data_IF_022519301427
#
_entry.id   IF_022519301427
#
_cell.length_a   1.000
_cell.length_b   1.000
_cell.length_c   1.000
_cell.angle_alpha   90.00
_cell.angle_beta   90.00
_cell.angle_gamma   90.00
#
_symmetry.space_group_name_H-M   'P 1'
#
loop_
_entity.id
_entity.type
_entity.pdbx_description
1 polymer ?
#
# COMPACT_ATOMS: atom_id res chain seq x y z
N UNK A 1 13.58 -9.90 -21.65
CA UNK A 1 14.86 -9.84 -20.42
C UNK A 1 15.70 -11.53 -20.89
N UNK A 2 15.26 -12.65 -21.29
CA UNK A 2 15.85 -13.45 -21.37
C UNK A 2 17.03 -13.03 -22.59
N UNK A 3 16.73 -12.79 -23.75
CA UNK A 3 17.24 -12.08 -24.98
C UNK A 3 18.12 -10.87 -24.69
N UNK A 4 18.03 -10.09 -23.82
CA UNK A 4 18.24 -8.61 -23.43
C UNK A 4 19.51 -8.79 -22.53
N UNK A 5 19.15 -9.67 -21.23
CA UNK A 5 20.11 -9.72 -20.43
C UNK A 5 21.04 -10.65 -20.50
N UNK A 6 21.78 -11.14 -21.30
CA UNK A 6 22.64 -12.99 -21.55
C UNK A 6 23.63 -12.90 -19.92
N UNK A 7 23.96 -11.93 -19.47
CA UNK A 7 25.16 -12.59 -18.01
C UNK A 7 23.91 -12.12 -16.70
N UNK A 8 22.48 -12.30 -16.72
CA UNK A 8 21.80 -12.35 -15.45
C UNK A 8 21.66 -13.06 -15.32
N UNK A 9 21.82 -13.35 -13.55
CA UNK A 9 22.22 -15.09 -12.97
C UNK A 9 20.70 -15.51 -12.84
N UNK A 10 19.50 -14.47 -13.24
CA UNK A 10 18.53 -15.04 -12.93
C UNK A 10 17.72 -15.14 -14.28
N UNK A 11 18.46 -14.88 -15.38
CA UNK A 11 18.65 -14.83 -16.76
C UNK A 11 16.80 -16.16 -16.93
N UNK A 12 17.34 -17.32 -16.82
CA UNK A 12 16.83 -18.63 -17.20
C UNK A 12 15.57 -18.71 -16.31
N UNK A 13 15.06 -17.83 -15.33
CA UNK A 13 13.24 -18.15 -14.57
C UNK A 13 12.68 -17.56 -16.03
N UNK A 14 13.20 -16.55 -16.72
CA UNK A 14 12.86 -15.72 -17.30
C UNK A 14 12.02 -16.40 -19.18
N UNK A 15 12.50 -17.73 -19.51
CA UNK A 15 11.92 -18.57 -20.07
C UNK A 15 10.69 -19.28 -19.60
N UNK A 16 9.61 -18.72 -20.75
CA UNK A 16 8.43 -18.66 -20.31
C UNK A 16 8.00 -20.65 -20.28
N UNK A 17 7.56 -21.25 -19.32
CA UNK A 17 6.87 -22.09 -19.44
C UNK A 17 6.52 -22.54 -20.87
N UNK A 18 6.62 -23.85 -21.11
CA UNK A 18 5.57 -24.26 -22.31
C UNK A 18 4.47 -24.46 -22.55
N UNK A 19 3.48 -24.22 -21.28
CA UNK A 19 2.07 -24.48 -21.20
C UNK A 19 1.71 -22.98 -21.86
N UNK A 20 2.60 -21.76 -21.20
CA UNK A 20 2.19 -20.27 -22.06
C UNK A 20 2.65 -20.32 -23.60
N UNK A 21 3.58 -21.25 -23.78
CA UNK A 21 3.98 -20.65 -25.52
C UNK A 21 2.91 -21.44 -26.19
N UNK A 22 2.53 -22.50 -25.87
CA UNK A 22 1.05 -23.34 -26.29
C UNK A 22 -0.08 -22.36 -26.55
N UNK A 23 -0.24 -21.75 -25.23
CA UNK A 23 -1.53 -20.68 -25.07
C UNK A 23 -1.25 -19.77 -26.14
N UNK A 24 -0.11 -19.42 -26.77
CA UNK A 24 0.16 -18.11 -27.31
C UNK A 24 0.31 -18.90 -29.34
N UNK A 25 0.45 -20.04 -29.24
CA UNK A 25 0.36 -21.13 -30.61
C UNK A 25 -1.90 -21.04 -31.00
N UNK A 26 -1.89 -21.22 -29.60
CA UNK A 26 -3.39 -21.42 -29.59
C UNK A 26 -4.56 -20.05 -29.98
N UNK A 27 -3.60 -18.77 -29.86
CA UNK A 27 -4.54 -17.75 -29.91
C UNK A 27 -5.02 -17.47 -28.85
N UNK A 28 -4.53 -17.66 -27.33
CA UNK A 28 -5.11 -18.10 -26.04
C UNK A 28 -4.96 -16.33 -25.47
N UNK A 29 -4.90 -15.10 -25.97
CA UNK A 29 -3.96 -13.89 -25.80
C UNK A 29 -4.49 -13.12 -24.97
N UNK A 30 -5.58 -13.23 -24.03
CA UNK A 30 -6.27 -12.74 -22.59
C UNK A 30 -7.31 -11.93 -23.50
N UNK A 31 -8.09 -10.91 -23.07
CA UNK A 31 -9.08 -9.90 -22.91
C UNK A 31 -9.10 -9.39 -24.25
N UNK A 32 -8.32 -9.33 -25.01
CA UNK A 32 -8.30 -9.09 -26.92
C UNK A 32 -8.68 -9.99 -27.63
N UNK A 33 -8.58 -11.62 -27.13
CA UNK A 33 -8.74 -12.50 -28.01
C UNK A 33 -10.25 -13.05 -27.38
N UNK A 34 -10.49 -12.60 -25.72
CA UNK A 34 -11.59 -12.74 -25.22
C UNK A 34 -11.27 -14.17 -24.34
N UNK A 35 -10.31 -14.37 -24.44
CA UNK A 35 -9.81 -15.55 -24.15
C UNK A 35 -8.10 -16.09 -23.98
N UNK A 36 -7.89 -16.37 -22.83
CA UNK A 36 -6.21 -16.42 -21.98
C UNK A 36 -6.34 -17.23 -20.73
N UNK A 37 -5.47 -16.91 -20.02
CA UNK A 37 -5.73 -17.70 -18.53
C UNK A 37 -7.37 -17.91 -18.15
N UNK A 38 -8.39 -16.75 -18.45
CA UNK A 38 -9.85 -16.58 -18.42
C UNK A 38 -10.17 -16.84 -19.28
N UNK A 39 -11.63 -16.91 -19.27
CA UNK A 39 -12.75 -16.84 -20.58
C UNK A 39 -13.98 -16.63 -19.95
N UNK A 40 -14.44 -15.85 -20.05
CA UNK A 40 -16.13 -14.86 -19.83
C UNK A 40 -16.88 -15.76 -20.46
N UNK A 41 -17.68 -16.38 -20.28
CA UNK A 41 -18.76 -17.58 -20.63
C UNK A 41 -19.99 -17.23 -20.18
N UNK A 42 -20.71 -18.09 -20.50
CA UNK A 42 -22.49 -18.22 -19.91
C UNK A 42 -23.07 -19.60 -19.74
N UNK A 43 -23.73 -19.54 -18.45
CA UNK A 43 -24.06 -21.21 -17.82
C UNK A 43 -25.45 -21.55 -18.84
N UNK A 44 -25.82 -22.32 -18.66
CA UNK A 44 -27.46 -22.65 -19.10
C UNK A 44 -28.33 -21.96 -18.80
N UNK A 45 -28.36 -20.73 -17.91
CA UNK A 45 -29.40 -20.14 -17.30
C UNK A 45 -29.01 -18.95 -17.80
N UNK A 46 -27.93 -18.91 -18.86
CA UNK A 46 -27.41 -17.20 -19.64
C UNK A 46 -26.93 -16.71 -18.51
N UNK A 47 -26.52 -16.88 -17.04
CA UNK A 47 -25.37 -16.15 -16.09
C UNK A 47 -24.55 -16.44 -16.19
N UNK A 48 -23.41 -14.95 -16.44
CA UNK A 48 -22.46 -14.63 -17.20
C UNK A 48 -21.61 -15.93 -15.61
N UNK A 49 -20.62 -16.53 -16.56
CA UNK A 49 -19.62 -17.35 -15.97
C UNK A 49 -17.82 -17.02 -16.24
N UNK A 50 -16.99 -17.04 -14.94
CA UNK A 50 -15.55 -16.93 -15.84
C UNK A 50 -15.18 -18.23 -15.28
N UNK A 51 -14.80 -18.87 -16.50
CA UNK A 51 -13.61 -20.26 -16.93
C UNK A 51 -11.99 -19.96 -16.69
N UNK A 52 -11.57 -20.75 -16.09
CA UNK A 52 -9.77 -20.98 -15.65
C UNK A 52 -9.33 -21.80 -16.09
N UNK A 53 -8.45 -21.83 -17.22
CA UNK A 53 -7.64 -22.62 -18.08
C UNK A 53 -6.89 -23.73 -16.87
N UNK A 54 -6.93 -24.90 -17.09
CA UNK A 54 -6.34 -26.11 -16.38
C UNK A 54 -4.84 -25.94 -17.15
N UNK A 55 -3.46 -25.54 -16.98
CA UNK A 55 -2.00 -25.82 -17.44
C UNK A 55 -1.36 -26.78 -17.97
N UNK A 56 -1.80 -27.79 -17.32
CA UNK A 56 -1.84 -29.23 -18.01
C UNK A 56 -2.34 -29.40 -19.35
N UNK A 57 -3.71 -29.41 -19.02
CA UNK A 57 -4.43 -29.62 -20.34
C UNK A 57 -5.15 -28.48 -21.82
N UNK A 58 -4.97 -27.32 -21.02
CA UNK A 58 -4.99 -26.10 -21.77
C UNK A 58 -6.87 -26.04 -21.90
N UNK A 59 -7.46 -27.23 -21.15
CA UNK A 59 -8.72 -27.04 -20.95
C UNK A 59 -9.51 -25.93 -20.13
N UNK A 60 -10.64 -25.30 -20.18
CA UNK A 60 -11.24 -24.29 -19.97
C UNK A 60 -12.42 -25.11 -18.41
N UNK A 61 -12.13 -24.96 -17.61
CA UNK A 61 -13.65 -25.31 -16.35
C UNK A 61 -13.76 -24.22 -15.27
N UNK A 62 -14.54 -24.52 -14.69
CA UNK A 62 -14.74 -23.60 -13.20
C UNK A 62 -13.70 -23.19 -12.59
N UNK A 63 -13.88 -21.51 -12.20
CA UNK A 63 -12.61 -20.96 -11.23
C UNK A 63 -13.43 -21.77 -10.14
N UNK A 64 -12.47 -22.43 -9.07
CA UNK A 64 -11.86 -22.64 -7.96
C UNK A 64 -11.81 -21.98 -7.25
N UNK A 65 -12.78 -21.07 -6.11
CA UNK A 65 -11.97 -21.02 -4.90
C UNK A 65 -10.97 -21.17 -3.97
N UNK A 66 -9.98 -21.18 -3.91
CA UNK A 66 -8.84 -21.40 -2.80
C UNK A 66 -8.98 -21.11 -1.73
N UNK A 67 -9.42 -21.96 -0.75
CA UNK A 67 -9.42 -21.90 0.84
C UNK A 67 -8.17 -22.10 1.12
N UNK A 68 -7.29 -21.14 1.64
CA UNK A 68 -6.10 -21.46 2.71
C UNK A 68 -6.39 -20.63 4.01
N UNK A 69 -5.80 -20.96 5.42
CA UNK A 69 -5.80 -20.89 6.16
C UNK A 69 -4.50 -19.55 7.02
N UNK A 70 -3.45 -19.25 6.25
CA UNK A 70 -2.57 -18.10 5.81
C UNK A 70 -3.26 -17.05 5.09
N UNK A 71 -4.16 -17.52 3.89
CA UNK A 71 -5.05 -16.02 3.43
C UNK A 71 -5.82 -15.32 4.18
N UNK A 72 -6.88 -15.79 5.27
CA UNK A 72 -7.66 -15.58 5.94
C UNK A 72 -6.74 -15.10 7.06
N UNK A 73 -5.94 -15.67 7.95
CA UNK A 73 -4.96 -14.76 8.70
C UNK A 73 -4.29 -13.00 8.15
N UNK A 74 -3.82 -13.57 6.57
CA UNK A 74 -3.48 -11.88 6.31
C UNK A 74 -4.85 -11.38 6.30
N UNK A 75 -5.53 -11.92 6.06
CA UNK A 75 -7.03 -10.94 6.07
C UNK A 75 -7.41 -10.00 7.25
N UNK A 76 -7.07 -11.00 8.16
CA UNK A 76 -7.30 -10.63 9.45
C UNK A 76 -6.10 -9.47 10.10
N UNK A 77 -5.35 -9.66 9.68
CA UNK A 77 -4.20 -9.17 9.80
C UNK A 77 -4.12 -7.35 9.40
N UNK A 78 -3.16 -6.38 10.21
CA UNK A 78 -3.88 -4.88 10.13
C UNK A 78 -2.61 -4.67 8.77
N UNK A 79 -2.06 -3.62 8.47
CA UNK A 79 -1.72 -2.58 7.64
C UNK A 79 -1.37 -3.79 6.13
N UNK A 80 -0.45 -3.06 5.45
CA UNK A 80 -0.12 -4.52 4.13
C UNK A 80 1.59 -4.55 4.66
N UNK A 81 2.60 -4.45 5.36
CA UNK A 81 3.37 -5.24 6.15
C UNK A 81 2.62 -6.50 6.89
N UNK A 82 2.16 -6.33 7.95
CA UNK A 82 1.60 -7.55 8.51
C UNK A 82 0.96 -8.72 7.99
N UNK A 83 0.33 -8.13 6.95
CA UNK A 83 -0.54 -9.41 5.84
C UNK A 83 0.91 -10.18 5.02
N UNK A 84 1.85 -9.23 4.82
CA UNK A 84 2.74 -9.90 3.74
C UNK A 84 3.68 -10.87 4.72
N UNK A 85 3.91 -10.26 6.08
CA UNK A 85 4.59 -11.32 6.78
C UNK A 85 3.63 -12.15 7.36
N UNK A 86 2.37 -12.11 7.53
CA UNK A 86 1.69 -13.25 7.92
C UNK A 86 1.80 -14.35 7.13
N UNK A 87 1.83 -14.24 5.83
CA UNK A 87 1.86 -15.16 4.45
C UNK A 87 3.19 -15.65 4.37
N UNK A 88 4.29 -14.92 4.30
CA UNK A 88 5.60 -15.54 4.35
C UNK A 88 6.39 -16.34 5.08
N UNK A 89 5.74 -15.87 6.62
CA UNK A 89 6.02 -17.01 7.76
C UNK A 89 5.03 -17.96 8.03
N UNK A 90 4.16 -18.12 6.85
CA UNK A 90 3.10 -19.31 7.27
C UNK A 90 3.92 -20.85 6.61
N UNK A 91 3.46 -22.11 6.84
CA UNK A 91 3.95 -23.08 6.44
C UNK A 91 3.30 -24.20 5.41
N UNK A 92 2.01 -23.15 4.72
CA UNK A 92 0.58 -24.16 4.11
C UNK A 92 1.00 -23.24 2.63
N UNK A 93 0.26 -23.75 1.77
CA UNK A 93 0.68 -23.75 0.29
C UNK A 93 0.22 -21.93 0.06
N UNK A 94 -0.55 -21.13 0.76
CA UNK A 94 0.07 -19.79 0.51
C UNK A 94 1.23 -18.94 1.04
N UNK A 95 1.54 -19.92 2.35
CA UNK A 95 2.65 -19.54 2.76
C UNK A 95 3.87 -19.61 1.65
N UNK A 96 4.16 -20.85 1.19
CA UNK A 96 5.39 -21.51 0.65
C UNK A 96 4.87 -20.76 -0.88
N UNK A 97 4.36 -20.71 -1.14
CA UNK A 97 4.25 -19.88 -2.50
C UNK A 97 4.64 -18.27 -2.45
N UNK A 98 4.24 -17.74 -1.26
CA UNK A 98 4.45 -16.03 -0.59
C UNK A 98 6.38 -16.27 -0.32
N UNK A 99 6.50 -17.10 0.14
CA UNK A 99 8.03 -17.09 0.82
C UNK A 99 9.03 -17.15 -0.47
N UNK A 100 8.57 -18.61 -1.26
CA UNK A 100 9.52 -18.55 -2.64
C UNK A 100 9.47 -17.30 -3.32
N UNK A 101 8.43 -16.68 -3.45
CA UNK A 101 8.26 -15.52 -5.08
C UNK A 101 8.90 -14.04 -4.00
N UNK A 102 8.63 -14.14 -2.41
CA UNK A 102 9.31 -13.02 -2.29
C UNK A 102 10.92 -13.18 -1.99
N UNK A 103 11.48 -14.52 -1.33
CA UNK A 103 12.81 -14.68 -1.43
C UNK A 103 13.26 -13.67 -2.95
N UNK A 104 13.07 -14.48 -3.80
CA UNK A 104 13.42 -13.99 -5.07
C UNK A 104 13.60 -13.01 -5.53
N UNK A 105 12.21 -12.08 -5.09
CA UNK A 105 11.93 -10.77 -5.61
C UNK A 105 13.15 -9.67 -5.01
N UNK A 106 12.90 -10.09 -3.56
CA UNK A 106 14.39 -9.27 -2.47
C UNK A 106 15.36 -9.34 -2.92
N UNK A 107 15.92 -10.37 -3.11
CA UNK A 107 17.59 -11.04 -3.39
C UNK A 107 17.61 -10.32 -4.58
N UNK A 108 16.86 -10.93 -5.81
CA UNK A 108 17.15 -10.23 -7.08
C UNK A 108 17.01 -8.41 -6.99
N UNK A 109 16.00 -7.94 -6.22
CA UNK A 109 15.89 -6.42 -6.05
C UNK A 109 17.34 -6.12 -5.45
N UNK A 110 18.04 -6.08 -4.66
CA UNK A 110 19.29 -6.17 -3.93
C UNK A 110 20.26 -6.46 -4.83
N UNK A 111 20.20 -7.53 -5.79
CA UNK A 111 21.57 -8.11 -6.90
C UNK A 111 21.02 -6.73 -7.57
N UNK A 112 20.44 -5.81 -8.21
CA UNK A 112 20.25 -5.01 -9.22
C UNK A 112 20.80 -3.32 -8.73
N UNK A 113 21.30 -3.69 -7.27
CA UNK A 113 22.06 -2.49 -6.96
C UNK A 113 23.78 -2.94 -7.06
N UNK A 114 24.77 -2.13 -7.41
CA UNK A 114 24.59 -0.64 -7.91
C UNK A 114 24.24 -1.00 -9.65
N UNK A 115 24.02 -1.53 -10.24
CA UNK A 115 24.22 -2.09 -11.42
C UNK A 115 22.91 -1.61 -12.44
N UNK A 116 21.48 -1.32 -12.27
CA UNK A 116 20.68 -1.02 -12.61
C UNK A 116 19.73 0.16 -11.49
N UNK A 117 20.14 0.51 -10.58
CA UNK A 117 19.37 1.51 -9.65
C UNK A 117 20.92 1.48 -8.62
N UNK A 118 21.05 3.24 -8.58
CA UNK A 118 22.23 3.78 -7.85
C UNK A 118 21.63 3.40 -6.08
N UNK A 119 20.85 3.40 -5.74
CA UNK A 119 19.55 2.82 -4.35
C UNK A 119 18.40 2.35 -3.94
N UNK A 120 18.39 1.49 -2.65
CA UNK A 120 17.18 0.81 -2.99
C UNK A 120 15.74 2.37 -2.94
N UNK A 121 16.13 3.57 -2.57
CA UNK A 121 14.85 4.00 -2.26
C UNK A 121 14.22 4.01 -4.14
N UNK A 122 15.55 4.76 -5.10
CA UNK A 122 14.90 4.38 -6.24
C UNK A 122 14.20 3.17 -6.47
N UNK A 123 14.45 2.21 -6.11
CA UNK A 123 13.83 0.53 -6.72
C UNK A 123 12.97 0.29 -6.37
N UNK A 124 12.13 0.83 -4.95
CA UNK A 124 10.83 0.82 -4.45
C UNK A 124 9.94 2.06 -4.45
N UNK A 125 10.37 2.85 -5.17
CA UNK A 125 9.57 3.99 -5.99
C UNK A 125 9.13 3.44 -6.90
N UNK A 126 10.53 2.36 -7.73
CA UNK A 126 9.57 2.24 -9.22
C UNK A 126 8.63 1.15 -9.11
N UNK A 127 8.55 0.18 -8.08
CA UNK A 127 7.71 -0.77 -8.27
C UNK A 127 6.49 0.10 -7.29
N UNK A 128 6.40 0.73 -7.01
CA UNK A 128 5.14 1.37 -6.51
C UNK A 128 4.56 2.57 -7.23
N UNK A 129 5.53 3.41 -7.96
CA UNK A 129 4.96 4.24 -9.05
C UNK A 129 4.32 3.08 -10.36
N UNK A 130 5.61 2.63 -10.84
CA UNK A 130 5.18 1.87 -11.94
C UNK A 130 4.73 0.45 -12.11
N UNK A 131 4.49 -0.22 -10.78
CA UNK A 131 3.96 -1.35 -10.61
C UNK A 131 2.59 -1.30 -9.87
N UNK A 132 2.53 -0.04 -9.64
CA UNK A 132 1.43 -0.04 -7.93
C UNK A 132 1.64 -0.72 -6.82
N UNK A 133 2.64 -1.16 -6.51
CA UNK A 133 3.55 -1.68 -5.40
C UNK A 133 2.92 -0.71 -3.95
N UNK A 134 2.60 -1.47 -3.17
CA UNK A 134 2.04 -0.73 -1.84
C UNK A 134 3.11 -0.22 -0.88
N UNK A 135 3.88 -1.16 -1.46
CA UNK A 135 5.67 -1.01 -0.45
C UNK A 135 6.38 -1.47 -1.36
N UNK A 136 7.63 -0.89 -1.74
CA UNK A 136 8.87 -1.59 -2.40
C UNK A 136 9.24 -2.81 -2.00
N UNK A 137 10.34 -3.41 -2.59
CA UNK A 137 10.75 -4.80 -2.19
C UNK A 137 11.59 -4.61 -0.17
N UNK A 138 12.62 -3.47 -0.38
CA UNK A 138 13.38 -3.00 0.33
C UNK A 138 12.16 -2.64 1.78
N UNK A 139 10.95 -1.79 1.34
CA UNK A 139 10.26 -1.58 2.68
C UNK A 139 9.56 -2.77 2.95
N UNK A 140 9.48 -3.75 2.11
CA UNK A 140 8.76 -4.94 2.68
C UNK A 140 9.60 -5.77 3.32
N UNK A 141 10.88 -5.85 2.97
CA UNK A 141 11.72 -6.90 3.40
C UNK A 141 11.86 -5.97 4.99
N UNK A 142 11.45 -5.10 5.20
CA UNK A 142 11.66 -4.29 6.47
C UNK A 142 10.64 -4.67 7.59
N UNK A 143 9.18 -4.72 7.14
CA UNK A 143 8.12 -5.26 7.35
C UNK A 143 8.49 -6.72 7.97
N UNK A 144 8.96 -7.48 6.77
CA UNK A 144 9.13 -9.24 7.42
C UNK A 144 10.13 -9.14 8.31
N UNK A 145 11.55 -7.88 8.76
CA UNK A 145 12.36 -7.67 9.64
C UNK A 145 13.46 -8.85 8.46
N UNK A 146 14.26 -8.05 8.41
CA UNK A 146 15.65 -8.40 7.51
C UNK A 146 15.95 -9.58 8.04
N UNK A 147 16.85 -9.71 9.23
CA UNK A 147 17.43 -10.46 10.09
C UNK A 147 16.62 -11.80 10.09
N UNK A 148 15.18 -11.73 10.35
CA UNK A 148 14.60 -13.01 10.39
C UNK A 148 14.44 -13.31 9.19
N UNK A 149 13.95 -12.69 8.25
CA UNK A 149 13.69 -13.28 6.85
C UNK A 149 15.14 -13.71 6.02
N UNK A 150 16.04 -13.28 6.08
CA UNK A 150 17.59 -14.01 5.90
C UNK A 150 17.88 -15.04 6.20
N UNK A 151 17.52 -15.07 7.34
CA UNK A 151 18.36 -17.12 8.29
C UNK A 151 16.86 -17.62 7.69
N UNK A 152 16.02 -17.35 7.40
CA UNK A 152 14.82 -18.43 7.17
C UNK A 152 15.19 -18.80 5.57
N UNK A 153 15.86 -17.23 4.65
CA UNK A 153 16.49 -17.75 3.16
C UNK A 153 17.45 -18.37 3.25
N UNK A 154 18.61 -18.25 4.04
CA UNK A 154 19.75 -19.18 4.18
C UNK A 154 19.12 -20.51 4.70
N UNK A 155 18.20 -20.56 5.85
CA UNK A 155 18.10 -21.99 5.78
C UNK A 155 17.21 -23.02 4.74
N UNK A 156 16.34 -21.85 3.99
CA UNK A 156 16.04 -22.95 2.95
C UNK A 156 16.95 -22.72 1.21
N UNK A 157 18.33 -22.75 1.48
CA UNK A 157 19.52 -22.73 0.43
C UNK A 157 19.62 -21.59 -0.40
N UNK A 158 19.00 -20.42 -0.48
CA UNK A 158 19.31 -19.09 -0.72
C UNK A 158 20.63 -18.73 -0.41
N UNK A 159 21.36 -17.94 -1.65
CA UNK A 159 21.95 -17.27 -1.41
C UNK A 159 21.74 -15.80 -1.66
N UNK A 160 22.08 -14.87 -0.25
CA UNK A 160 21.93 -13.38 -0.20
C UNK A 160 23.16 -12.47 -0.73
N UNK A 161 22.62 -11.28 -0.82
CA UNK A 161 23.44 -10.34 -1.91
C UNK A 161 24.72 -9.77 -0.66
N UNK A 162 25.90 -9.74 -0.84
CA UNK A 162 26.46 -9.52 0.05
C UNK A 162 26.69 -8.39 0.65
N UNK A 163 26.73 -7.48 0.28
CA UNK A 163 26.52 -5.92 0.86
C UNK A 163 24.99 -6.53 1.98
N UNK A 164 24.15 -7.34 1.71
CA UNK A 164 22.77 -7.52 2.45
C UNK A 164 23.47 -7.71 3.97
N UNK A 165 24.31 -8.77 3.42
CA UNK A 165 24.88 -9.43 4.61
C UNK A 165 25.95 -8.68 5.73
N UNK A 166 27.15 -7.45 4.57
CA UNK A 166 27.74 -6.68 5.12
C UNK A 166 27.03 -5.79 6.26
N UNK A 167 25.66 -5.44 5.97
CA UNK A 167 24.76 -4.57 6.64
C UNK A 167 24.82 -5.10 8.03
N UNK A 168 24.01 -6.43 7.86
CA UNK A 168 23.55 -7.52 8.85
C UNK A 168 24.90 -7.30 9.87
N UNK A 169 25.91 -7.78 9.77
CA UNK A 169 27.07 -8.05 10.68
C UNK A 169 27.51 -6.55 10.49
N UNK A 170 27.19 -5.54 10.48
CA UNK A 170 27.60 -4.52 11.02
C UNK A 170 26.63 -4.02 12.30
N UNK A 171 25.51 -4.36 12.42
CA UNK A 171 24.86 -4.47 13.09
C UNK A 171 23.32 -3.69 12.44
N UNK A 172 22.92 -3.25 11.84
CA UNK A 172 22.09 -2.60 11.25
C UNK A 172 21.01 -3.49 10.41
N UNK A 173 19.63 -3.97 10.87
CA UNK A 173 18.56 -4.93 11.11
C UNK A 173 17.81 -4.74 10.51
N UNK A 174 17.88 -3.24 10.00
CA UNK A 174 17.18 -2.71 8.39
C UNK A 174 17.35 -1.89 7.45
N UNK A 175 16.52 -1.49 6.62
CA UNK A 175 17.11 -0.79 5.22
C UNK A 175 16.67 0.36 5.38
N UNK A 176 15.43 0.85 5.95
CA UNK A 176 15.18 2.18 6.72
C UNK A 176 14.97 2.63 7.76
N UNK A 177 15.27 3.40 8.30
CA UNK A 177 14.79 4.14 9.68
C UNK A 177 14.38 5.55 9.41
N UNK A 178 13.60 5.51 10.80
CA UNK A 178 12.98 6.94 11.20
C UNK A 178 13.48 7.55 12.70
N UNK A 179 13.64 8.36 12.08
CA UNK A 179 14.23 9.74 13.52
C UNK A 179 14.19 10.74 13.44
N UNK A 180 13.01 11.41 14.31
CA UNK A 180 12.60 12.68 14.56
C UNK A 180 11.80 13.31 13.28
N UNK A 181 10.71 12.43 12.58
CA UNK A 181 10.20 12.54 11.34
C UNK A 181 11.11 12.56 10.02
N UNK A 182 12.22 12.14 10.20
CA UNK A 182 13.71 12.79 8.70
C UNK A 182 13.24 10.80 8.55
N UNK A 183 13.23 10.14 7.56
CA UNK A 183 13.18 8.62 6.87
C UNK A 183 14.66 9.32 6.35
N UNK A 184 15.38 7.71 6.66
CA UNK A 184 16.84 7.61 6.41
C UNK A 184 16.92 6.05 5.75
N UNK A 185 17.30 6.17 4.87
CA UNK A 185 17.77 5.11 3.67
C UNK A 185 18.93 4.20 3.96
N UNK A 186 19.57 2.89 4.02
CA UNK A 186 21.07 2.38 3.73
C UNK A 186 21.67 2.52 2.47
N UNK A 187 22.63 3.02 2.40
CA UNK A 187 23.39 3.42 1.22
C UNK A 187 24.83 2.74 1.46
N UNK A 188 24.82 2.55 0.21
CA UNK A 188 25.91 0.92 0.53
C UNK A 188 27.26 1.89 0.03
N UNK A 189 27.08 2.95 -0.40
CA UNK A 189 28.57 3.68 -0.45
C UNK A 189 29.33 3.92 1.14
N UNK A 190 28.57 4.64 0.99
CA UNK A 190 28.82 4.82 3.18
C UNK A 190 28.80 4.01 4.04
N UNK A 191 27.92 2.84 3.93
CA UNK A 191 27.83 1.55 4.39
C UNK A 191 27.34 2.40 5.79
N UNK A 192 26.41 3.17 5.37
CA UNK A 192 25.16 3.96 6.73
C UNK A 192 24.13 4.47 6.19
N UNK A 193 23.37 5.24 7.33
CA UNK A 193 22.12 5.78 6.21
C UNK A 193 22.30 7.53 6.03
N UNK A 194 21.72 7.52 4.99
CA UNK A 194 21.48 9.02 4.34
C UNK A 194 20.49 9.00 4.29
N UNK A 195 19.86 10.68 4.56
CA UNK A 195 18.42 11.20 4.63
C UNK A 195 18.00 10.66 2.96
N UNK A 196 16.53 10.36 3.13
CA UNK A 196 15.91 9.89 2.08
C UNK A 196 14.88 11.48 1.20
N UNK A 197 16.04 11.97 -0.04
CA UNK A 197 15.70 12.74 -1.01
C UNK A 197 14.15 13.23 -0.74
N UNK A 198 13.56 14.55 -0.19
CA UNK A 198 12.49 15.22 0.33
C UNK A 198 12.65 16.15 -1.50
N UNK A 199 11.65 16.17 -2.40
CA UNK A 199 11.99 17.80 -3.06
C UNK A 199 11.35 18.53 -2.07
N UNK A 200 11.98 19.85 -2.50
CA UNK A 200 11.60 21.35 -1.70
C UNK A 200 10.10 20.87 -2.04
N UNK A 201 9.53 21.73 -1.22
CA UNK A 201 7.83 22.15 -1.86
C UNK A 201 6.73 20.31 -1.48
N UNK A 202 7.53 19.40 -1.28
CA UNK A 202 6.65 18.12 -0.99
C UNK A 202 6.55 18.04 1.21
N UNK A 203 5.06 18.26 1.47
CA UNK A 203 4.91 17.78 2.33
C UNK A 203 4.47 16.02 2.70
N UNK A 204 4.96 16.07 3.98
CA UNK A 204 4.83 14.74 4.44
C UNK A 204 4.38 14.85 5.94
N UNK A 205 2.91 14.72 6.02
CA UNK A 205 2.12 14.72 7.32
C UNK A 205 2.57 13.38 8.48
N UNK A 206 3.21 12.37 7.81
CA UNK A 206 3.40 11.71 8.99
C UNK A 206 4.62 12.17 9.90
N UNK A 207 5.34 12.74 8.71
CA UNK A 207 6.84 13.33 9.39
C UNK A 207 6.44 14.81 10.04
N UNK A 208 5.44 15.63 10.03
CA UNK A 208 5.06 16.10 10.70
C UNK A 208 4.37 15.79 12.07
N UNK A 209 3.93 14.98 12.14
CA UNK A 209 2.94 14.38 13.05
C UNK A 209 4.08 14.00 14.39
N UNK A 210 5.13 13.08 13.64
CA UNK A 210 6.52 12.62 14.47
C UNK A 210 7.06 14.00 15.16
N UNK A 211 7.17 14.61 14.72
CA UNK A 211 7.79 16.53 14.69
C UNK A 211 6.89 17.31 15.88
N UNK A 212 5.62 16.35 16.50
CA UNK A 212 5.15 17.20 17.34
C UNK A 212 3.98 18.18 16.99
N UNK A 213 4.11 18.54 15.48
CA UNK A 213 3.37 19.58 14.78
C UNK A 213 1.38 19.21 15.10
N UNK A 214 1.17 18.24 15.65
CA UNK A 214 -0.46 18.10 15.76
C UNK A 214 -1.28 19.14 16.55
N UNK A 215 -1.89 19.87 16.36
CA UNK A 215 -2.72 21.25 16.73
C UNK A 215 -3.36 20.75 17.87
N UNK A 216 -4.12 19.85 17.16
CA UNK A 216 -5.74 18.87 17.39
C UNK A 216 -6.32 18.03 16.83
N UNK A 217 -6.57 17.21 17.12
CA UNK A 217 -7.30 15.11 16.70
C UNK A 217 -8.14 15.18 17.59
N UNK A 218 -8.73 14.18 16.74
CA UNK A 218 -10.07 12.86 17.48
C UNK A 218 -9.46 11.58 16.90
N UNK A 219 -10.50 10.59 17.17
CA UNK A 219 -10.64 9.19 16.58
C UNK A 219 -10.48 9.06 15.27
N UNK A 220 -11.31 10.14 14.24
CA UNK A 220 -11.08 10.45 12.47
C UNK A 220 -10.46 11.21 12.01
N UNK A 221 -9.80 12.55 12.57
CA UNK A 221 -9.32 13.98 12.17
C UNK A 221 -8.11 14.21 12.93
N UNK A 222 -6.99 14.87 12.22
CA UNK A 222 -5.93 15.36 12.90
C UNK A 222 -5.78 16.71 12.00
N UNK A 223 -5.90 17.80 12.96
CA UNK A 223 -5.20 19.31 12.84
C UNK A 223 -3.69 19.77 12.54
N UNK A 224 -3.00 19.88 11.65
CA UNK A 224 -1.76 19.45 12.00
C UNK A 224 -0.82 20.73 11.26
N UNK A 225 -0.03 21.52 11.86
CA UNK A 225 0.56 22.43 11.53
C UNK A 225 1.59 22.51 10.29
N UNK A 226 1.43 22.88 9.12
CA UNK A 226 2.35 22.81 8.13
C UNK A 226 3.38 23.46 7.97
N UNK A 227 3.78 25.12 9.12
CA UNK A 227 4.69 25.67 8.65
C UNK A 227 3.89 26.86 8.13
N UNK A 228 4.54 28.03 7.91
CA UNK A 228 4.15 28.97 7.18
C UNK A 228 2.69 30.03 7.23
N UNK A 229 1.94 29.54 9.19
CA UNK A 229 0.94 29.65 8.80
C UNK A 229 -0.19 28.64 8.05
N UNK A 230 0.43 27.96 7.82
CA UNK A 230 -0.70 26.90 7.12
C UNK A 230 -0.84 25.57 8.09
N UNK A 231 -2.58 25.56 8.06
CA UNK A 231 -2.85 24.40 8.64
C UNK A 231 -3.23 23.22 7.78
N UNK A 232 -3.13 21.55 7.86
CA UNK A 232 -3.98 20.64 7.35
C UNK A 232 -4.79 20.27 8.23
N UNK A 233 -6.07 19.75 7.39
CA UNK A 233 -7.32 19.02 8.36
C UNK A 233 -6.97 17.57 7.72
N UNK A 234 -5.94 16.39 7.80
CA UNK A 234 -6.07 14.93 7.46
C UNK A 234 -7.37 14.52 8.22
N UNK A 235 -8.19 13.67 7.04
CA UNK A 235 -8.80 12.79 7.98
C UNK A 235 -7.98 11.18 7.75
N UNK A 236 -8.25 10.13 8.88
CA UNK A 236 -7.81 8.95 9.39
C UNK A 236 -8.71 7.82 9.41
N UNK A 237 -10.32 8.03 9.93
CA UNK A 237 -11.00 7.35 9.86
C UNK A 237 -11.20 6.35 8.54
N UNK A 238 -12.16 5.16 8.95
CA UNK A 238 -12.01 4.29 8.45
C UNK A 238 -12.70 4.48 6.88
N UNK A 239 -12.04 4.28 5.65
CA UNK A 239 -12.25 4.62 4.37
C UNK A 239 -12.48 5.95 4.30
N UNK A 240 -11.32 7.43 5.08
CA UNK A 240 -11.71 8.54 5.41
C UNK A 240 -13.82 8.92 5.28
N UNK A 241 -14.56 7.58 5.78
CA UNK A 241 -16.12 7.98 5.99
C UNK A 241 -16.25 9.28 6.51
N UNK A 242 -17.16 10.15 6.30
CA UNK A 242 -17.68 11.25 6.73
C UNK A 242 -18.60 10.89 8.29
N UNK A 243 -18.15 11.02 9.22
CA UNK A 243 -19.39 10.77 10.54
C UNK A 243 -18.69 11.55 11.16
N UNK A 244 -19.46 11.34 12.59
CA UNK A 244 -19.77 12.46 13.83
C UNK A 244 -17.76 13.06 14.09
N UNK A 245 -17.12 12.23 14.31
CA UNK A 245 -15.20 12.19 14.50
C UNK A 245 -15.06 13.55 13.21
N UNK A 246 -15.13 13.43 11.90
CA UNK A 246 -14.90 14.03 10.96
C UNK A 246 -15.44 15.89 10.89
N UNK A 247 -16.96 15.20 11.27
CA UNK A 247 -17.51 16.85 11.28
C UNK A 247 -17.30 17.43 12.50
N UNK A 248 -17.36 16.91 13.51
CA UNK A 248 -16.58 17.82 14.92
C UNK A 248 -15.12 18.54 14.36
N UNK A 249 -14.55 17.82 14.21
CA UNK A 249 -13.43 18.23 13.53
C UNK A 249 -13.13 19.23 12.33
N UNK A 250 -14.38 19.25 11.76
CA UNK A 250 -14.19 19.84 10.58
C UNK A 250 -14.79 21.47 11.22
N UNK A 251 -15.58 21.46 12.12
CA UNK A 251 -15.85 22.81 12.90
C UNK A 251 -15.23 23.08 14.00
N UNK A 252 -14.41 22.30 14.96
CA UNK A 252 -13.40 22.60 15.69
C UNK A 252 -11.80 23.43 14.89
N UNK A 253 -11.84 23.13 13.42
CA UNK A 253 -11.05 23.08 12.82
C UNK A 253 -10.89 24.83 11.88
N UNK A 254 -12.60 25.36 11.79
CA UNK A 254 -12.64 26.66 11.26
C UNK A 254 -12.23 27.37 12.42
N UNK A 255 -12.75 27.20 13.64
CA UNK A 255 -12.41 27.91 14.28
C UNK A 255 -11.10 28.04 14.74
N UNK A 256 -10.09 27.16 15.06
CA UNK A 256 -8.62 27.41 15.10
C UNK A 256 -8.04 27.72 14.12
N UNK A 257 -8.65 27.65 12.54
CA UNK A 257 -7.32 28.28 11.91
C UNK A 257 -8.23 29.71 11.66
N UNK A 258 -9.20 30.26 11.61
CA UNK A 258 -9.65 31.88 11.44
C UNK A 258 -8.91 32.65 12.76
N UNK A 259 -8.39 32.15 13.85
CA UNK A 259 -8.05 32.72 14.85
C UNK A 259 -5.95 32.50 14.41
N UNK A 260 -6.00 31.65 14.32
CA UNK A 260 -4.03 31.28 14.61
C UNK A 260 -3.42 30.92 13.31
N UNK A 261 -4.28 30.44 12.07
CA UNK A 261 -3.46 30.34 10.56
C UNK A 261 -4.28 31.71 9.61
N UNK A 262 -3.51 31.28 8.87
CA UNK A 262 -3.83 31.92 7.39
C UNK A 262 -4.21 31.14 5.97
N UNK A 263 -4.26 30.18 6.43
CA UNK A 263 -5.10 29.09 5.22
C UNK A 263 -5.13 27.66 6.27
N UNK A 264 -6.15 26.79 5.28
CA UNK A 264 -6.17 25.66 5.76
C UNK A 264 -6.45 24.90 4.21
N UNK A 265 -5.77 23.69 4.61
CA UNK A 265 -5.38 22.63 3.74
C UNK A 265 -6.24 21.49 3.98
N UNK A 266 -7.46 20.68 2.92
CA UNK A 266 -7.69 19.52 3.28
C UNK A 266 -7.65 18.32 2.59
N UNK A 267 -6.79 17.51 3.31
CA UNK A 267 -6.06 16.60 2.59
C UNK A 267 -5.32 15.46 3.02
N UNK A 268 -4.88 14.60 2.79
CA UNK A 268 -4.49 13.05 3.78
C UNK A 268 -3.65 12.09 2.92
N UNK A 269 -2.65 11.21 3.53
CA UNK A 269 -2.47 10.36 2.55
C UNK A 269 -2.77 8.87 2.72
N UNK A 270 -4.00 8.64 2.77
CA UNK A 270 -4.53 7.66 2.68
C UNK A 270 -5.05 7.31 0.90
N UNK A 271 -5.82 6.00 1.10
CA UNK A 271 -6.25 5.73 -0.60
C UNK A 271 -7.37 6.45 -0.92
N UNK A 272 -8.26 6.82 0.13
CA UNK A 272 -9.20 7.48 -0.60
C UNK A 272 -8.95 8.46 0.32
N UNK A 273 -9.54 9.89 -0.45
CA UNK A 273 -9.19 11.04 0.28
C UNK A 273 -10.61 10.98 0.71
N UNK A 274 -12.24 11.01 0.29
CA UNK A 274 -13.44 10.19 1.39
C UNK A 274 -13.91 9.55 0.44
N UNK A 275 -14.70 8.42 0.96
CA UNK A 275 -15.84 8.02 0.19
C UNK A 275 -17.04 8.43 0.43
N UNK A 276 -17.40 9.62 1.25
CA UNK A 276 -18.62 10.25 1.63
C UNK A 276 -19.08 9.64 2.28
N UNK A 277 -20.25 9.99 3.06
CA UNK A 277 -21.36 9.60 4.07
C UNK A 277 -20.89 7.95 4.39
N UNK A 278 -20.92 7.84 5.74
CA UNK A 278 -21.03 6.30 5.99
C UNK A 278 -22.59 5.23 5.98
N UNK A 279 -22.50 5.04 4.81
CA UNK A 279 -23.82 4.49 4.73
C UNK A 279 -24.01 3.88 5.36
N UNK A 280 -23.44 2.74 6.19
CA UNK A 280 -23.60 1.96 7.34
C UNK A 280 -24.17 2.32 8.45
N UNK A 281 -23.99 3.47 8.54
CA UNK A 281 -24.46 4.23 9.72
C UNK A 281 -25.67 4.68 9.17
N UNK A 282 -25.98 5.32 8.43
CA UNK A 282 -27.33 5.79 7.42
C UNK A 282 -28.10 4.28 7.48
N UNK A 283 -28.11 3.70 6.97
CA UNK A 283 -28.78 2.24 6.63
C UNK A 283 -29.47 1.84 7.99
N UNK A 284 -28.49 1.97 9.30
CA UNK A 284 -28.70 1.10 10.65
C UNK A 284 -29.61 2.40 11.25
N UNK A 285 -29.88 3.66 11.22
CA UNK A 285 -30.49 4.66 11.66
C UNK A 285 -31.72 4.88 10.96
N UNK A 286 -32.04 4.37 9.64
CA UNK A 286 -32.93 4.51 8.74
C UNK A 286 -33.91 3.11 9.18
N UNK A 287 -33.49 2.21 10.08
CA UNK A 287 -33.66 0.99 10.22
C UNK A 287 -34.40 0.56 11.45
N UNK A 288 -33.50 1.67 12.78
CA UNK A 288 -33.95 1.91 13.81
C UNK A 288 -35.05 2.68 13.92
N UNK A 289 -35.55 3.56 12.77
CA UNK A 289 -35.90 4.84 12.62
C UNK A 289 -35.77 5.87 13.51
N UNK A 290 -34.57 6.06 13.85
CA UNK A 290 -34.07 7.54 14.14
C UNK A 290 -33.86 8.65 13.45
N UNK A 291 -35.19 8.71 13.38
CA UNK A 291 -35.17 9.68 11.39
C UNK A 291 -34.96 10.98 12.75
N UNK A 292 -34.43 11.57 13.70
CA UNK A 292 -34.09 12.88 14.43
C UNK A 292 -33.18 12.97 14.21
N UNK A 293 -31.79 12.05 14.68
CA UNK A 293 -30.72 11.90 14.39
C UNK A 293 -30.20 12.03 13.22
N UNK A 294 -30.87 11.63 12.29
CA UNK A 294 -30.67 11.40 11.13
C UNK A 294 -30.77 12.75 10.40
N UNK A 295 -32.00 13.53 10.59
CA UNK A 295 -32.12 14.83 10.17
C UNK A 295 -30.81 15.91 10.83
N UNK A 296 -30.29 15.45 11.89
CA UNK A 296 -29.40 16.30 13.03
C UNK A 296 -27.59 16.04 12.34
N UNK A 297 -27.96 14.56 11.56
CA UNK A 297 -26.23 14.97 11.34
C UNK A 297 -26.53 15.39 9.80
N UNK A 298 -27.48 15.34 9.20
CA UNK A 298 -27.15 15.76 7.75
C UNK A 298 -27.19 17.35 7.53
N UNK A 299 -27.99 17.67 8.89
CA UNK A 299 -27.93 19.14 9.21
C UNK A 299 -26.50 19.68 9.42
N UNK A 300 -25.88 19.19 10.52
CA UNK A 300 -24.58 19.09 11.25
C UNK A 300 -23.81 19.16 9.88
N UNK A 301 -23.81 17.81 9.49
CA UNK A 301 -22.25 17.88 8.17
C UNK A 301 -22.57 19.51 7.18
N UNK A 302 -23.74 19.78 6.56
CA UNK A 302 -24.40 20.83 6.20
C UNK A 302 -23.90 21.85 6.87
N UNK A 303 -23.62 22.57 8.07
CA UNK A 303 -23.48 23.34 8.44
C UNK A 303 -21.96 23.39 8.59
N UNK A 304 -21.43 22.44 9.04
CA UNK A 304 -19.74 22.17 9.02
C UNK A 304 -19.00 22.76 7.81
N UNK A 305 -19.92 22.23 6.55
CA UNK A 305 -18.95 22.48 5.62
C UNK A 305 -19.76 24.13 5.07
N UNK A 306 -21.17 24.71 5.20
CA UNK A 306 -20.82 26.06 5.11
C UNK A 306 -20.21 27.34 5.66
N UNK A 307 -19.71 26.46 7.26
CA UNK A 307 -18.30 26.85 7.82
C UNK A 307 -17.41 27.03 7.36
N UNK A 308 -16.98 25.83 6.48
CA UNK A 308 -15.47 26.42 5.88
C UNK A 308 -15.70 26.84 4.48
N UNK A 309 -16.14 26.72 3.71
CA UNK A 309 -17.27 27.55 2.42
C UNK A 309 -16.83 29.16 2.95
N UNK A 310 -17.50 29.76 4.15
CA UNK A 310 -17.64 30.75 4.37
C UNK A 310 -16.65 31.12 5.67
N UNK A 311 -15.01 30.49 5.08
CA UNK A 311 -14.45 30.80 6.65
C UNK A 311 -13.32 31.78 5.93
N UNK A 312 -13.33 33.26 6.89
CA UNK A 312 -12.30 34.52 6.04
C UNK A 312 -11.23 33.71 5.87
N UNK A 313 -10.20 32.83 5.99
CA UNK A 313 -9.31 32.21 5.35
C UNK A 313 -9.78 31.11 4.50
N UNK A 314 -8.84 31.16 3.16
CA UNK A 314 -8.68 30.52 2.18
C UNK A 314 -8.44 28.88 2.45
N UNK A 315 -9.32 28.07 1.99
CA UNK A 315 -9.55 26.40 2.51
C UNK A 315 -9.03 25.88 0.73
N UNK A 316 -8.53 24.70 0.90
CA UNK A 316 -8.45 24.17 -0.08
C UNK A 316 -8.32 22.75 0.32
N UNK A 317 -9.37 22.25 -0.68
CA UNK A 317 -9.39 20.74 -0.73
C UNK A 317 -8.81 19.76 -2.02
N UNK A 318 -8.25 18.59 -1.34
CA UNK A 318 -7.70 17.47 -2.50
C UNK A 318 -8.83 16.72 -2.91
#
# INVERSE_FOLDING_TARGET
MYDGAPEDEKREIFKAPAFIQKMVEKGLLGEKTKQGFYKKSKDDQGKKVILSIDPKTLEYGPQEKVKIASLEAAKAAGGTGDKIKALFYANDLGGQFTFRHMAETLIYSANRIPEIADDIVNVDNAMKWGFAWKMGPFETWDAIGVKKSTAKMREAGYELPGWVEEMLESGKESFYRREAGVLYYYDLQSKDYKEVPVKPGIILLPSLKEREKKVAGNTGASLIDLGDGVACLEFHAKMNALGDDIINMIVKTGEIVEREFDGLVIANHATNFSVGANLAMILFAAQEEEWDDLDWAVKTLQDALMKLKYLEKPVVAA
#
